data_IF_972418279204
#
_entry.id   IF_972418279204
#
_cell.length_a   1.000
_cell.length_b   1.000
_cell.length_c   1.000
_cell.angle_alpha   90.00
_cell.angle_beta   90.00
_cell.angle_gamma   90.00
#
_symmetry.space_group_name_H-M   'P 1'
#
loop_
_entity.id
_entity.type
_entity.pdbx_description
1 polymer ?
#
# COMPACT_ATOMS: atom_id res chain seq x y z
N UNK A 1 11.06 -30.25 33.59
CA UNK A 1 12.08 -30.64 32.24
C UNK A 1 11.92 -29.67 31.24
N UNK A 2 13.10 -29.05 31.33
CA UNK A 2 13.78 -27.44 30.44
C UNK A 2 14.46 -27.67 29.25
N UNK A 3 13.90 -28.04 28.06
CA UNK A 3 14.56 -27.90 26.85
C UNK A 3 15.62 -26.85 26.33
N UNK A 4 16.60 -26.63 26.58
CA UNK A 4 17.46 -25.22 26.59
C UNK A 4 17.97 -25.57 25.52
N UNK A 5 17.57 -24.20 24.50
CA UNK A 5 18.34 -24.32 22.83
C UNK A 5 19.38 -24.48 23.32
N UNK A 6 20.36 -24.94 22.20
CA UNK A 6 21.80 -24.46 21.47
C UNK A 6 22.15 -23.53 21.49
N UNK A 7 23.06 -22.94 21.73
CA UNK A 7 23.80 -21.80 21.30
C UNK A 7 23.74 -20.97 20.20
N UNK A 8 23.60 -22.28 18.91
CA UNK A 8 23.67 -22.02 17.45
C UNK A 8 22.67 -21.88 17.30
N UNK A 9 21.16 -22.68 18.08
CA UNK A 9 19.59 -22.47 17.54
C UNK A 9 19.55 -20.98 18.09
N UNK A 10 20.09 -19.98 18.92
CA UNK A 10 19.90 -19.01 19.34
C UNK A 10 20.31 -17.55 18.43
N UNK A 11 21.66 -17.99 18.39
CA UNK A 11 22.29 -17.51 17.30
C UNK A 11 21.66 -17.31 15.88
N UNK A 12 20.71 -18.18 15.50
CA UNK A 12 20.17 -18.30 14.08
C UNK A 12 18.92 -17.64 14.20
N UNK A 13 18.19 -17.72 15.51
CA UNK A 13 16.78 -16.65 15.65
C UNK A 13 17.22 -15.24 16.05
N UNK A 14 17.81 -15.21 16.24
CA UNK A 14 18.53 -13.74 16.24
C UNK A 14 18.84 -12.86 14.99
N UNK A 15 19.21 -13.99 14.47
CA UNK A 15 19.40 -13.75 12.83
C UNK A 15 18.48 -13.54 12.18
N UNK A 16 17.60 -14.36 12.57
CA UNK A 16 16.44 -14.77 11.18
C UNK A 16 15.34 -13.22 11.95
N UNK A 17 15.39 -12.77 13.47
CA UNK A 17 14.70 -11.70 13.60
C UNK A 17 15.12 -10.33 13.36
N UNK A 18 16.31 -10.08 13.53
CA UNK A 18 17.47 -8.81 12.57
C UNK A 18 16.95 -9.39 11.41
N UNK A 19 16.83 -9.97 10.35
CA UNK A 19 16.59 -9.82 8.71
C UNK A 19 14.86 -9.15 9.00
N UNK A 20 14.10 -9.79 9.84
CA UNK A 20 12.24 -9.68 9.86
C UNK A 20 12.63 -7.95 10.13
N UNK A 21 13.05 -7.56 11.19
CA UNK A 21 12.96 -6.15 11.70
C UNK A 21 13.44 -4.93 10.04
N UNK A 22 14.76 -5.39 9.82
CA UNK A 22 15.22 -5.03 8.33
C UNK A 22 14.40 -4.77 7.65
N UNK A 23 14.00 -5.89 7.11
CA UNK A 23 12.49 -5.68 5.95
C UNK A 23 11.10 -4.97 6.39
N UNK A 24 10.63 -5.30 7.35
CA UNK A 24 9.51 -4.23 8.42
C UNK A 24 10.02 -2.82 8.16
N UNK A 25 11.31 -2.86 8.33
CA UNK A 25 11.83 -0.87 8.41
C UNK A 25 12.08 -0.35 7.13
N UNK A 26 12.50 -1.01 6.38
CA UNK A 26 12.14 -0.51 4.82
C UNK A 26 11.49 -0.32 3.93
N UNK A 27 10.18 -1.51 4.18
CA UNK A 27 8.62 -1.66 3.59
C UNK A 27 8.18 -0.72 4.13
N UNK A 28 8.52 -0.39 5.20
CA UNK A 28 7.46 1.05 6.63
C UNK A 28 8.24 2.34 5.35
N UNK A 29 9.35 2.70 4.93
CA UNK A 29 9.68 3.47 4.56
C UNK A 29 9.62 3.93 3.50
N UNK A 30 9.68 3.14 2.66
CA UNK A 30 9.14 2.51 1.25
C UNK A 30 7.33 2.83 1.01
N UNK A 31 6.83 2.30 2.03
CA UNK A 31 5.27 3.36 2.46
C UNK A 31 4.93 4.21 2.72
N UNK A 32 6.16 4.77 3.28
CA UNK A 32 5.58 6.59 3.65
C UNK A 32 6.07 7.23 2.68
N UNK A 33 7.17 6.39 2.12
CA UNK A 33 7.29 7.64 0.53
C UNK A 33 6.82 7.74 -1.05
N UNK A 34 5.84 6.17 -0.98
CA UNK A 34 5.00 6.51 -1.90
C UNK A 34 3.60 7.30 -1.43
N UNK A 35 3.28 6.88 -0.51
CA UNK A 35 2.16 7.50 0.55
C UNK A 35 2.36 9.00 0.15
N UNK A 36 3.59 10.26 0.42
CA UNK A 36 4.23 11.43 0.08
C UNK A 36 3.90 11.81 -1.57
N UNK A 37 4.95 10.99 -2.28
CA UNK A 37 4.64 11.26 -3.66
C UNK A 37 3.14 11.15 -4.15
N UNK A 38 2.36 10.09 -3.97
CA UNK A 38 1.03 10.42 -4.41
C UNK A 38 0.49 11.44 -3.77
N UNK A 39 -0.08 11.71 -2.48
CA UNK A 39 -0.30 12.34 -1.88
C UNK A 39 0.17 14.34 -3.06
N UNK A 40 1.53 14.53 -3.20
CA UNK A 40 2.08 15.31 -3.57
C UNK A 40 1.64 15.47 -5.50
N UNK A 41 1.30 14.45 -6.25
CA UNK A 41 1.02 14.07 -7.33
C UNK A 41 -0.50 14.44 -7.08
N UNK A 42 -1.14 14.06 -6.23
CA UNK A 42 -2.36 14.27 -6.13
C UNK A 42 -2.90 15.76 -6.54
N UNK A 43 -2.19 16.55 -5.70
CA UNK A 43 -2.29 18.26 -5.24
C UNK A 43 -1.95 18.80 -6.86
N UNK A 44 -0.72 18.20 -6.89
CA UNK A 44 -0.18 19.01 -8.16
C UNK A 44 -1.29 18.81 -9.99
N UNK A 45 -2.08 17.82 -9.51
CA UNK A 45 -2.66 17.30 -10.44
C UNK A 45 -4.35 17.45 -10.27
N UNK A 46 -4.55 18.65 -9.59
CA UNK A 46 -6.10 18.70 -8.68
C UNK A 46 -6.99 18.49 -10.04
N UNK A 47 -6.67 18.95 -10.75
CA UNK A 47 -7.91 19.19 -11.58
C UNK A 47 -8.34 17.83 -11.98
N UNK A 48 -7.39 16.51 -12.19
CA UNK A 48 -8.09 15.67 -13.08
C UNK A 48 -8.38 14.96 -12.08
N UNK A 49 -8.10 14.98 -10.68
CA UNK A 49 -8.66 13.85 -9.50
C UNK A 49 -9.54 14.67 -8.88
N UNK A 50 -9.84 15.92 -8.97
CA UNK A 50 -10.95 16.51 -7.99
C UNK A 50 -12.36 15.55 -8.11
N UNK A 51 -12.35 15.24 -8.84
CA UNK A 51 -13.91 14.41 -8.90
C UNK A 51 -14.04 13.34 -8.35
N UNK A 52 -12.85 12.65 -7.59
CA UNK A 52 -13.07 11.29 -6.84
C UNK A 52 -13.02 11.62 -5.69
N UNK A 53 -13.17 12.94 -5.48
CA UNK A 53 -13.25 13.72 -3.94
C UNK A 53 -14.81 14.55 -3.68
N UNK A 54 -15.42 14.86 -4.94
CA UNK A 54 -16.45 15.75 -4.42
C UNK A 54 -17.57 15.20 -4.01
N UNK A 55 -17.52 14.82 -2.26
CA UNK A 55 -18.42 13.93 -2.36
C UNK A 55 -18.63 14.99 -0.34
N UNK A 56 -19.80 15.08 -0.67
CA UNK A 56 -20.23 15.86 0.88
C UNK A 56 -19.42 15.22 2.05
N UNK A 57 -18.88 14.40 2.43
CA UNK A 57 -17.72 13.91 3.45
C UNK A 57 -16.63 14.38 3.60
N UNK A 58 -16.10 14.42 2.61
CA UNK A 58 -14.86 15.05 3.23
C UNK A 58 -14.00 15.18 1.26
N UNK A 59 -13.79 16.33 2.04
CA UNK A 59 -12.67 17.08 0.24
C UNK A 59 -11.31 16.70 0.25
N UNK A 60 -11.11 16.75 -0.93
CA UNK A 60 -9.79 16.25 -1.42
C UNK A 60 -8.32 16.88 -0.44
N UNK A 61 -8.13 18.23 -0.36
CA UNK A 61 -7.46 18.78 0.68
C UNK A 61 -7.68 18.17 1.73
N UNK A 62 -8.72 17.78 2.79
CA UNK A 62 -9.37 17.57 4.01
C UNK A 62 -8.15 16.13 3.77
N UNK A 63 -8.77 15.42 3.03
CA UNK A 63 -8.38 13.43 2.62
C UNK A 63 -7.28 13.81 2.69
N UNK A 64 -5.93 14.62 1.78
CA UNK A 64 -4.63 14.70 1.89
C UNK A 64 -3.72 14.73 2.64
N UNK A 65 -4.39 16.12 3.74
CA UNK A 65 -4.14 16.24 5.16
C UNK A 65 -4.13 15.20 6.04
N UNK A 66 -5.09 13.98 5.87
CA UNK A 66 -5.24 13.03 6.71
C UNK A 66 -4.22 11.86 6.56
N UNK A 67 -4.11 11.77 4.70
CA UNK A 67 -3.58 10.53 3.80
C UNK A 67 -1.77 10.94 4.49
N UNK A 68 -1.64 12.04 4.77
CA UNK A 68 0.06 12.01 5.17
C UNK A 68 0.20 11.83 6.55
N UNK A 69 -0.57 11.53 7.20
CA UNK A 69 -0.37 11.20 8.60
C UNK A 69 0.14 9.69 8.73
N UNK A 70 0.94 9.66 9.46
CA UNK A 70 1.40 7.73 9.56
C UNK A 70 0.39 7.19 10.17
N UNK A 71 -0.13 6.18 9.91
CA UNK A 71 -1.32 5.32 10.04
C UNK A 71 -2.41 5.09 9.58
N UNK A 72 -2.95 6.56 8.88
CA UNK A 72 -3.83 6.94 8.41
C UNK A 72 -4.66 6.01 6.92
N UNK A 73 -5.60 5.17 6.91
CA UNK A 73 -5.54 4.01 5.89
C UNK A 73 -5.93 4.32 4.70
N UNK A 74 -5.48 4.23 3.09
CA UNK A 74 -6.23 4.49 2.20
C UNK A 74 -7.03 3.96 1.70
N UNK A 75 -7.34 4.55 0.70
CA UNK A 75 -8.74 3.78 0.01
C UNK A 75 -8.52 4.01 -1.91
N UNK A 76 -9.35 3.08 -2.03
CA UNK A 76 -9.25 3.29 -3.89
C UNK A 76 -9.16 4.92 -4.62
N UNK A 77 -9.69 5.63 -3.82
CA UNK A 77 -9.79 7.04 -4.36
C UNK A 77 -8.38 7.09 -4.82
N UNK A 78 -7.29 6.33 -3.90
CA UNK A 78 -5.86 6.92 -4.49
C UNK A 78 -5.12 6.17 -5.85
N UNK A 79 -5.64 4.87 -5.95
CA UNK A 79 -5.27 4.28 -7.48
C UNK A 79 -4.98 4.59 -8.46
N UNK A 80 -6.02 5.50 -8.88
CA UNK A 80 -5.47 6.62 -10.03
C UNK A 80 -4.71 7.32 -9.96
N UNK A 81 -4.09 7.91 -9.10
CA UNK A 81 -2.56 8.24 -8.71
C UNK A 81 -1.31 7.86 -8.78
N UNK A 82 -1.41 6.44 -7.99
CA UNK A 82 -0.38 5.45 -8.14
C UNK A 82 -0.39 4.98 -9.66
N UNK A 83 -1.57 4.51 -10.16
CA UNK A 83 -1.47 3.81 -11.76
C UNK A 83 -0.62 4.70 -12.66
N UNK A 84 -0.67 5.98 -12.54
CA UNK A 84 -0.03 7.07 -13.42
C UNK A 84 1.30 7.51 -13.09
N UNK A 85 1.43 7.88 -11.78
CA UNK A 85 2.96 8.31 -11.04
C UNK A 85 4.13 6.99 -11.27
N UNK A 86 3.02 5.78 -10.82
CA UNK A 86 4.21 4.73 -10.66
C UNK A 86 4.66 3.94 -12.29
N UNK A 87 3.32 4.15 -13.28
CA UNK A 87 3.28 3.48 -14.60
C UNK A 87 2.85 2.07 -14.41
N UNK A 88 1.72 1.76 -13.70
CA UNK A 88 1.67 0.80 -13.31
C UNK A 88 0.11 0.30 -13.49
N UNK A 89 -0.43 -0.96 -13.44
CA UNK A 89 -1.98 -1.25 -13.54
C UNK A 89 -2.41 -1.66 -11.88
N UNK A 90 -3.45 -1.49 -11.32
CA UNK A 90 -3.53 -2.00 -10.37
C UNK A 90 -4.73 -2.70 -10.36
N UNK A 91 -4.67 -4.31 -9.58
CA UNK A 91 -5.92 -5.22 -10.17
C UNK A 91 -6.66 -5.61 -8.64
N UNK A 92 -7.34 -5.16 -7.73
CA UNK A 92 -7.76 -5.17 -6.62
C UNK A 92 -9.04 -6.66 -6.62
N UNK A 93 -8.99 -7.43 -5.83
CA UNK A 93 -9.53 -8.92 -5.75
C UNK A 93 -10.25 -8.83 -4.36
N UNK A 94 -11.55 -9.21 -4.36
CA UNK A 94 -11.91 -9.77 -3.28
C UNK A 94 -12.26 -11.15 -3.36
N UNK A 95 -13.18 -12.11 -2.05
CA UNK A 95 -13.73 -13.48 -2.25
C UNK A 95 -15.09 -12.93 -3.85
N UNK A 96 -15.26 -13.83 -4.66
CA UNK A 96 -15.97 -13.51 -5.47
C UNK A 96 -15.58 -12.92 -6.89
N UNK A 97 -14.53 -12.16 -6.73
CA UNK A 97 -14.04 -11.93 -8.22
C UNK A 97 -12.94 -10.07 -8.33
N UNK A 98 -12.56 -9.99 -9.50
CA UNK A 98 -11.84 -8.48 -9.56
C UNK A 98 -13.04 -7.42 -9.23
N UNK A 99 -12.82 -6.66 -8.10
CA UNK A 99 -13.65 -5.31 -7.38
C UNK A 99 -13.20 -4.29 -8.31
N UNK A 100 -11.90 -3.82 -9.29
CA UNK A 100 -11.07 -3.04 -9.14
C UNK A 100 -10.00 -3.14 -10.29
N UNK A 101 -9.97 -2.65 -11.48
CA UNK A 101 -8.77 -2.65 -12.48
C UNK A 101 -8.52 -1.04 -12.93
N UNK A 102 -7.22 -0.40 -12.71
CA UNK A 102 -7.30 0.51 -13.47
C UNK A 102 -5.85 0.68 -14.29
N UNK A 103 -5.18 1.67 -14.79
CA UNK A 103 -4.13 2.05 -15.39
C UNK A 103 -3.97 1.38 -16.68
N UNK A 104 -3.08 1.74 -17.25
CA UNK A 104 -2.62 1.50 -18.76
C UNK A 104 -2.67 0.32 -19.25
N UNK A 105 -3.31 -0.66 -20.02
CA UNK A 105 -2.99 -1.87 -20.70
C UNK A 105 -1.28 -2.49 -21.35
N UNK A 106 -0.64 -1.21 -21.20
CA UNK A 106 0.71 -1.57 -21.54
C UNK A 106 1.59 -2.15 -20.51
N UNK A 107 1.34 -1.90 -19.07
CA UNK A 107 1.83 -1.33 -17.48
C UNK A 107 1.72 -2.64 -17.09
N UNK A 108 2.90 -2.65 -16.14
CA UNK A 108 3.15 -4.01 -15.12
C UNK A 108 1.49 -3.83 -14.34
N UNK A 109 1.29 -5.14 -13.79
CA UNK A 109 0.11 -5.19 -13.10
C UNK A 109 0.52 -5.53 -11.48
N UNK A 110 0.04 -5.20 -10.43
CA UNK A 110 0.35 -5.11 -9.03
C UNK A 110 -1.19 -6.03 -8.88
N UNK A 111 -0.92 -6.75 -8.25
CA UNK A 111 -2.41 -7.47 -7.16
C UNK A 111 -2.42 -7.33 -6.10
N UNK A 112 -3.37 -6.90 -5.58
CA UNK A 112 -3.76 -6.53 -4.13
C UNK A 112 -5.20 -7.10 -3.99
N UNK A 113 -5.21 -7.95 -2.95
CA UNK A 113 -5.97 -8.62 -2.37
C UNK A 113 -6.80 -7.84 -1.33
N UNK A 114 -8.08 -7.28 -1.10
CA UNK A 114 -8.30 -6.30 -0.40
C UNK A 114 -9.74 -7.41 0.82
N UNK A 115 -8.95 -7.65 2.06
CA UNK A 115 -9.10 -8.59 2.65
C UNK A 115 -10.36 -7.66 4.18
N UNK A 116 -11.60 -8.39 4.45
CA UNK A 116 -12.38 -8.37 5.18
C UNK A 116 -12.60 -6.34 5.49
N UNK A 117 -12.85 -5.63 4.22
CA UNK A 117 -13.14 -4.30 3.62
C UNK A 117 -12.31 -3.42 4.62
N UNK A 118 -11.07 -3.60 4.86
CA UNK A 118 -10.29 -2.92 5.46
C UNK A 118 -8.38 -2.96 5.39
N UNK A 119 -8.18 -4.21 4.81
CA UNK A 119 -6.78 -4.27 4.31
C UNK A 119 -6.41 -4.73 2.79
N UNK A 120 -5.59 -4.20 2.51
CA UNK A 120 -4.97 -4.67 1.28
C UNK A 120 -4.16 -5.28 1.35
N UNK A 121 -3.60 -6.29 0.39
CA UNK A 121 -2.28 -6.95 0.88
C UNK A 121 -1.90 -7.34 -0.56
N UNK A 122 -0.55 -7.26 -0.84
CA UNK A 122 -0.06 -7.92 -2.24
C UNK A 122 0.21 -9.14 -2.36
N UNK A 123 -0.20 -9.79 -3.83
CA UNK A 123 -0.05 -11.11 -4.40
C UNK A 123 1.28 -10.79 -5.21
N UNK A 124 2.20 -12.54 -4.68
CA UNK A 124 3.23 -12.14 -5.34
C UNK A 124 2.55 -13.52 -6.32
N UNK A 125 2.21 -14.15 -7.32
CA UNK A 125 2.61 -15.16 -8.11
C UNK A 125 3.44 -15.68 -8.22
N UNK A 126 3.74 -16.75 -7.54
CA UNK A 126 5.17 -17.85 -7.57
C UNK A 126 4.86 -18.20 -9.19
#
# INVERSE_FOLDING_TARGET
MTIRLSQAKQKEMEQDQSIIVEKATAYSYIAVQIRRDECDYIIQNRQTYQAGFDSEIESLEKYIQKMRQQGYYGDGRLFPAICALYRVRVRVLMPGGIVFKDGDPTYPVIELVYIGHIHYVSIQSV
#
